data_IF_642929150906
#
_entry.id   IF_642929150906
#
_cell.length_a   1.000
_cell.length_b   1.000
_cell.length_c   1.000
_cell.angle_alpha   90.00
_cell.angle_beta   90.00
_cell.angle_gamma   90.00
#
_symmetry.space_group_name_H-M   'P 1'
#
loop_
_entity.id
_entity.type
_entity.pdbx_description
1 polymer ?
#
# COMPACT_ATOMS: atom_id res chain seq x y z
N UNK A 1 3.46 36.71 -17.94
CA UNK A 1 2.48 36.41 -18.87
C UNK A 1 2.10 35.02 -18.22
N UNK A 2 0.51 35.62 -17.69
CA UNK A 2 -0.16 34.54 -16.97
C UNK A 2 -0.73 33.61 -17.44
N UNK A 3 -0.65 32.30 -17.02
CA UNK A 3 -1.07 30.76 -17.52
C UNK A 3 -2.69 30.56 -17.26
N UNK A 4 -3.70 30.48 -17.76
CA UNK A 4 -4.80 30.31 -17.11
C UNK A 4 -5.15 28.37 -16.11
N UNK A 5 -5.32 28.91 -15.15
CA UNK A 5 -5.77 27.79 -14.24
C UNK A 5 -7.02 27.50 -15.10
N UNK A 6 -7.13 25.99 -15.53
CA UNK A 6 -8.31 25.56 -16.53
C UNK A 6 -8.95 24.62 -15.20
N UNK A 7 -9.99 25.20 -14.08
CA UNK A 7 -10.56 24.99 -13.09
C UNK A 7 -11.65 23.99 -13.71
N UNK A 8 -10.92 22.88 -14.32
CA UNK A 8 -11.93 21.65 -14.67
C UNK A 8 -12.50 21.31 -13.78
N UNK A 9 -13.05 21.37 -12.55
CA UNK A 9 -13.58 20.40 -11.85
C UNK A 9 -15.25 20.18 -11.77
N UNK A 10 -15.34 19.08 -13.11
CA UNK A 10 -16.52 18.82 -13.42
C UNK A 10 -16.73 17.66 -11.61
N UNK A 11 -17.48 18.50 -11.06
CA UNK A 11 -17.93 17.81 -9.85
C UNK A 11 -18.82 16.45 -10.11
N UNK A 12 -17.95 15.16 -9.90
CA UNK A 12 -18.59 14.40 -9.26
C UNK A 12 -19.95 14.33 -8.54
N UNK A 13 -20.86 14.38 -8.68
CA UNK A 13 -21.99 14.20 -7.83
C UNK A 13 -22.36 13.07 -7.35
N UNK A 14 -21.63 12.39 -6.86
CA UNK A 14 -21.20 11.14 -6.17
C UNK A 14 -22.65 11.18 -5.06
N UNK A 15 -23.66 11.96 -4.80
CA UNK A 15 -24.77 12.39 -3.59
C UNK A 15 -25.68 11.46 -5.00
N UNK A 16 -25.95 12.02 -6.02
CA UNK A 16 -27.20 10.70 -7.12
C UNK A 16 -26.88 9.52 -7.18
N UNK A 17 -25.53 9.30 -7.32
CA UNK A 17 -25.36 7.86 -7.61
C UNK A 17 -25.56 6.97 -6.73
N UNK A 18 -25.37 7.23 -5.41
CA UNK A 18 -25.87 6.54 -4.07
C UNK A 18 -27.00 6.04 -3.96
N UNK A 19 -27.93 7.36 -4.10
CA UNK A 19 -29.71 7.25 -3.82
C UNK A 19 -29.91 6.13 -4.36
N UNK A 20 -29.50 5.45 -5.33
CA UNK A 20 -30.09 4.13 -6.46
C UNK A 20 -29.96 2.41 -5.63
N UNK A 21 -28.39 2.71 -5.58
CA UNK A 21 -28.06 0.57 -5.05
C UNK A 21 -28.35 1.17 -3.25
N UNK A 22 -29.32 0.13 -3.29
CA UNK A 22 -29.44 -0.49 -2.08
C UNK A 22 -28.38 -0.78 -1.20
N UNK A 23 -27.49 -0.31 -0.14
CA UNK A 23 -26.55 -0.17 0.62
C UNK A 23 -26.14 -1.62 1.20
N UNK A 24 -26.23 -2.38 0.08
CA UNK A 24 -25.81 -3.78 0.49
C UNK A 24 -24.58 -4.05 1.83
N UNK A 25 -24.77 -4.62 2.98
CA UNK A 25 -23.76 -4.65 4.08
C UNK A 25 -22.86 -5.65 3.66
N UNK A 26 -21.49 -5.15 3.59
CA UNK A 26 -20.94 -6.07 3.34
C UNK A 26 -19.76 -6.73 4.45
N UNK A 27 -19.34 -7.65 4.59
CA UNK A 27 -17.97 -8.32 5.07
C UNK A 27 -16.68 -8.08 4.72
N UNK A 28 -15.69 -7.77 5.13
CA UNK A 28 -14.99 -7.12 4.41
C UNK A 28 -13.62 -7.94 4.95
N UNK A 29 -12.61 -8.27 5.00
CA UNK A 29 -11.40 -8.34 5.35
C UNK A 29 -10.29 -7.62 4.17
N UNK A 30 -9.77 -6.90 4.99
CA UNK A 30 -8.85 -5.87 4.89
C UNK A 30 -7.56 -6.25 5.09
N UNK A 31 -6.74 -6.88 3.95
CA UNK A 31 -5.01 -7.22 4.12
C UNK A 31 -3.85 -5.89 4.06
N UNK A 32 -3.19 -6.00 5.51
CA UNK A 32 -2.36 -4.81 5.63
C UNK A 32 -0.96 -5.49 5.42
N UNK A 33 0.04 -5.75 4.78
CA UNK A 33 1.12 -6.52 5.09
C UNK A 33 2.20 -6.06 5.91
N UNK A 34 2.26 -4.28 5.34
CA UNK A 34 3.05 -3.47 6.52
C UNK A 34 1.91 -2.07 6.99
N UNK A 35 1.89 -1.86 8.16
CA UNK A 35 1.23 -0.25 8.46
C UNK A 35 1.53 0.24 9.33
N UNK A 36 2.49 0.67 9.57
CA UNK A 36 3.22 1.64 9.81
C UNK A 36 2.59 2.85 10.66
N UNK A 37 2.32 2.99 11.88
CA UNK A 37 1.12 4.24 11.99
C UNK A 37 1.28 5.55 12.08
N UNK A 38 2.76 6.19 12.03
CA UNK A 38 3.13 7.10 12.07
C UNK A 38 3.85 8.19 10.61
N UNK A 39 4.42 6.60 10.15
CA UNK A 39 5.51 7.00 8.81
C UNK A 39 5.29 5.71 7.69
N UNK A 40 5.15 6.83 6.44
CA UNK A 40 4.64 6.06 5.43
C UNK A 40 3.25 6.19 5.32
N UNK A 41 2.67 6.59 4.22
CA UNK A 41 0.67 6.71 3.83
C UNK A 41 -0.05 4.96 4.24
N UNK A 42 1.03 3.72 4.55
CA UNK A 42 0.12 2.90 3.93
C UNK A 42 -0.62 2.30 5.89
N UNK A 43 -0.39 2.86 6.58
CA UNK A 43 -1.21 2.50 7.70
C UNK A 43 -1.87 3.07 7.80
N UNK A 44 -1.32 4.41 8.26
CA UNK A 44 -2.61 5.68 7.64
C UNK A 44 -3.63 5.57 6.98
N UNK A 45 -3.70 4.79 5.85
CA UNK A 45 -4.19 4.50 4.35
C UNK A 45 -5.68 3.60 5.24
N UNK A 46 -4.81 2.69 5.41
CA UNK A 46 -5.53 1.14 6.79
C UNK A 46 -6.73 1.88 7.47
N UNK A 47 -5.78 2.57 8.42
CA UNK A 47 -6.82 3.10 8.90
C UNK A 47 -8.16 3.98 9.14
N UNK A 48 -7.45 5.07 8.24
CA UNK A 48 -9.19 5.87 7.68
C UNK A 48 -9.57 5.34 6.96
N UNK A 49 -9.23 4.09 5.82
CA UNK A 49 -10.30 3.26 5.05
C UNK A 49 -11.48 2.14 6.02
N UNK A 50 -10.15 1.50 6.57
CA UNK A 50 -11.07 0.70 7.41
C UNK A 50 -12.34 1.62 8.68
N UNK A 51 -11.71 2.64 8.53
CA UNK A 51 -12.97 3.33 9.74
C UNK A 51 -14.13 4.26 8.61
N UNK A 52 -13.75 4.62 7.58
CA UNK A 52 -14.47 5.04 6.92
C UNK A 52 -15.67 3.59 6.09
N UNK A 53 -15.44 3.06 5.96
CA UNK A 53 -16.03 1.64 5.97
C UNK A 53 -17.20 0.88 6.61
N UNK A 54 -15.93 1.06 8.02
CA UNK A 54 -17.13 1.16 9.34
C UNK A 54 -18.54 2.12 9.69
N UNK A 55 -18.15 3.15 9.32
CA UNK A 55 -19.01 4.26 9.32
C UNK A 55 -20.15 4.14 8.62
N UNK A 56 -19.83 3.46 6.77
CA UNK A 56 -20.60 3.08 6.07
C UNK A 56 -21.85 2.46 6.37
N UNK A 57 -21.27 1.42 7.24
CA UNK A 57 -22.14 0.72 8.07
C UNK A 57 -21.75 -0.98 7.16
N UNK A 58 -20.60 -1.29 6.64
CA UNK A 58 -19.79 -2.30 6.98
C UNK A 58 -19.03 -2.93 7.85
N UNK A 59 -19.10 -4.53 8.37
CA UNK A 59 -18.15 -5.11 8.85
C UNK A 59 -16.78 -5.73 8.43
N UNK A 60 -15.62 -4.71 9.02
CA UNK A 60 -14.25 -4.66 8.55
C UNK A 60 -13.32 -5.40 9.69
N UNK A 61 -12.64 -5.97 9.47
CA UNK A 61 -11.74 -6.81 10.15
C UNK A 61 -10.18 -6.64 9.40
N UNK A 62 -9.61 -5.76 9.94
CA UNK A 62 -8.18 -5.74 9.23
C UNK A 62 -7.19 -6.88 9.77
N UNK A 63 -6.64 -7.78 8.79
CA UNK A 63 -5.55 -8.35 8.95
C UNK A 63 -4.14 -7.77 8.83
N UNK A 64 -3.15 -7.85 9.71
CA UNK A 64 -2.07 -7.15 9.54
C UNK A 64 -1.04 -7.87 9.89
N UNK A 65 -0.08 -7.12 9.01
CA UNK A 65 1.53 -7.68 9.61
C UNK A 65 2.72 -6.97 10.34
N UNK A 66 3.65 -6.84 11.09
CA UNK A 66 4.52 -5.87 11.33
C UNK A 66 4.75 -5.15 10.44
N UNK A 67 5.44 -3.92 10.35
CA UNK A 67 5.02 -3.18 11.94
C UNK A 67 2.87 -2.67 11.50
N UNK A 68 2.23 -3.30 12.43
CA UNK A 68 1.33 -3.23 12.98
C UNK A 68 0.53 -1.73 12.84
N UNK A 69 -0.84 -1.88 11.77
CA UNK A 69 -1.15 -0.28 11.59
C UNK A 69 -1.86 -0.31 13.13
N UNK A 70 -2.35 1.19 13.78
CA UNK A 70 -3.29 1.73 14.59
C UNK A 70 -4.29 1.99 13.94
N UNK A 71 -5.46 1.22 14.53
CA UNK A 71 -6.47 1.40 14.31
C UNK A 71 -7.48 1.57 14.71
N UNK A 72 -8.42 2.15 13.96
CA UNK A 72 -9.97 2.81 15.04
C UNK A 72 -10.46 1.82 16.11
N UNK A 73 -10.94 2.09 17.08
CA UNK A 73 -11.57 1.03 17.93
C UNK A 73 -12.34 0.04 17.62
N UNK A 74 -13.44 0.40 16.88
CA UNK A 74 -14.42 -0.12 16.46
C UNK A 74 -13.79 -1.44 15.15
N UNK A 75 -12.51 -1.44 14.85
CA UNK A 75 -12.69 -2.29 13.48
C UNK A 75 -11.04 -3.45 14.05
N UNK A 76 -11.72 -4.23 14.37
CA UNK A 76 -11.06 -5.20 14.57
C UNK A 76 -9.40 -6.05 13.86
N UNK A 77 -8.43 -5.79 14.46
CA UNK A 77 -7.13 -6.63 13.72
C UNK A 77 -6.68 -7.81 14.19
N UNK A 78 -6.52 -8.09 13.40
CA UNK A 78 -6.05 -9.48 13.12
C UNK A 78 -4.49 -9.56 13.03
N UNK A 79 -3.58 -9.50 13.95
CA UNK A 79 -2.22 -9.63 13.44
C UNK A 79 -1.67 -11.04 13.32
N UNK A 80 -0.86 -10.88 12.04
CA UNK A 80 -0.43 -11.80 11.64
C UNK A 80 1.78 -11.81 12.17
N UNK A 81 2.39 -13.21 12.66
CA UNK A 81 3.89 -12.90 13.11
C UNK A 81 4.57 -12.61 11.54
N UNK A 82 5.54 -12.27 11.82
CA UNK A 82 6.79 -12.51 10.73
C UNK A 82 7.78 -12.81 11.26
N UNK A 83 8.88 -12.81 10.14
CA UNK A 83 9.90 -13.15 10.78
C UNK A 83 10.80 -12.03 11.46
N UNK A 84 10.57 -11.10 10.81
CA UNK A 84 10.92 -9.59 11.24
C UNK A 84 12.11 -8.83 10.96
N UNK A 85 12.75 -10.06 9.55
CA UNK A 85 13.89 -9.52 8.98
C UNK A 85 14.08 -8.41 8.47
N UNK A 86 13.41 -7.60 8.07
CA UNK A 86 13.36 -6.16 7.57
C UNK A 86 12.99 -5.17 8.74
N UNK A 87 13.14 -5.00 10.01
CA UNK A 87 13.20 -4.27 10.83
C UNK A 87 13.81 -3.17 11.12
N UNK A 88 13.13 -1.85 11.80
CA UNK A 88 14.14 -0.86 12.04
C UNK A 88 15.30 -0.78 12.84
N UNK A 89 15.43 -1.93 13.76
CA UNK A 89 16.48 -2.31 14.52
C UNK A 89 17.92 -2.82 14.22
N UNK A 90 17.48 -4.13 13.23
CA UNK A 90 18.53 -4.57 12.73
C UNK A 90 17.97 -4.98 11.31
N UNK A 91 17.71 -4.28 10.19
CA UNK A 91 17.99 -4.02 8.65
C UNK A 91 18.24 -5.38 8.14
N UNK A 92 17.88 -6.39 7.56
CA UNK A 92 18.47 -7.54 7.17
C UNK A 92 19.47 -8.64 8.23
N UNK A 93 18.85 -8.79 9.47
CA UNK A 93 18.93 -9.69 10.19
C UNK A 93 18.62 -11.35 9.52
N UNK A 94 19.43 -12.43 9.72
CA UNK A 94 19.18 -13.41 9.60
C UNK A 94 18.25 -14.08 10.61
N UNK A 95 17.58 -15.18 10.40
CA UNK A 95 16.54 -15.74 11.47
C UNK A 95 17.17 -16.93 12.16
N UNK A 96 17.23 -17.64 13.10
CA UNK A 96 17.64 -18.56 13.76
C UNK A 96 16.54 -19.89 13.56
N UNK A 97 17.18 -20.70 12.85
CA UNK A 97 16.05 -21.87 12.48
C UNK A 97 15.09 -22.45 13.62
N UNK A 98 15.01 -22.07 14.73
CA UNK A 98 14.16 -22.32 15.68
C UNK A 98 13.07 -21.19 15.50
N UNK A 99 13.03 -20.16 15.03
CA UNK A 99 12.40 -18.82 14.61
C UNK A 99 11.08 -19.70 13.28
N UNK A 100 11.71 -20.73 12.95
CA UNK A 100 11.10 -20.69 11.25
C UNK A 100 9.80 -22.15 12.43
N UNK A 101 8.78 -21.96 12.17
CA UNK A 101 7.41 -22.12 12.92
C UNK A 101 6.30 -23.15 11.87
N UNK A 102 6.31 -22.54 10.64
CA UNK A 102 5.67 -22.93 9.54
C UNK A 102 6.37 -22.76 8.04
N UNK A 103 5.49 -23.30 7.23
CA UNK A 103 5.68 -22.89 5.97
C UNK A 103 5.52 -21.50 5.30
N UNK A 104 4.72 -20.53 5.86
CA UNK A 104 5.11 -18.96 5.51
C UNK A 104 6.69 -18.54 6.03
N UNK A 105 7.20 -19.02 7.39
CA UNK A 105 8.20 -18.79 7.75
C UNK A 105 9.40 -18.81 7.16
N UNK A 106 9.05 -20.35 6.65
CA UNK A 106 10.30 -20.90 5.31
C UNK A 106 10.35 -20.12 4.18
N UNK A 107 9.28 -19.79 3.69
CA UNK A 107 9.11 -19.22 2.40
C UNK A 107 9.54 -17.94 2.56
N UNK A 108 9.19 -17.19 3.71
CA UNK A 108 9.83 -15.59 3.80
C UNK A 108 11.61 -15.90 4.16
N UNK A 109 11.66 -16.90 5.16
CA UNK A 109 13.28 -16.94 4.78
C UNK A 109 14.12 -17.91 3.61
N UNK A 110 13.93 -18.60 2.29
CA UNK A 110 14.16 -18.62 1.44
C UNK A 110 13.97 -17.68 0.17
N UNK A 111 13.05 -16.80 0.62
CA UNK A 111 12.46 -15.57 -0.55
C UNK A 111 13.97 -14.62 -0.03
N UNK A 112 14.07 -14.43 1.38
CA UNK A 112 15.04 -13.44 1.67
C UNK A 112 16.37 -14.14 1.70
N UNK A 113 17.22 -15.03 1.33
CA UNK A 113 17.66 -15.61 1.08
C UNK A 113 18.60 -15.59 -0.19
N UNK A 114 17.38 -15.80 -1.49
CA UNK A 114 17.68 -15.36 -2.53
C UNK A 114 17.89 -13.74 -3.27
N UNK A 115 17.68 -13.31 -1.96
CA UNK A 115 17.92 -11.09 -2.13
C UNK A 115 16.79 -10.76 -2.13
N UNK A 116 16.05 -11.29 -2.29
CA UNK A 116 14.34 -10.74 -2.34
C UNK A 116 13.48 -10.22 -1.40
N UNK A 117 12.63 -9.05 -1.47
CA UNK A 117 11.70 -9.03 -0.45
C UNK A 117 10.45 -9.82 -0.30
N UNK A 118 10.64 -10.25 0.69
CA UNK A 118 9.72 -11.41 0.85
C UNK A 118 9.00 -11.62 1.87
N UNK A 119 8.49 -10.13 2.22
CA UNK A 119 7.01 -9.75 3.63
C UNK A 119 5.72 -9.62 2.78
N UNK A 120 5.78 -9.44 1.35
CA UNK A 120 4.32 -9.46 0.43
C UNK A 120 4.17 -10.97 0.53
N UNK A 121 4.92 -11.58 0.28
CA UNK A 121 4.83 -13.01 -0.52
C UNK A 121 4.45 -13.79 0.75
N UNK A 122 5.27 -13.58 2.00
CA UNK A 122 4.87 -14.76 3.40
C UNK A 122 3.30 -14.14 3.80
N UNK A 123 3.40 -13.22 4.05
CA UNK A 123 2.25 -12.42 4.58
C UNK A 123 0.84 -13.08 3.95
N UNK A 124 0.88 -13.37 2.86
CA UNK A 124 -0.72 -13.24 1.58
C UNK A 124 -0.82 -14.68 1.60
N UNK A 125 0.30 -15.52 2.31
CA UNK A 125 0.01 -17.27 2.48
C UNK A 125 -0.37 -17.00 3.81
N UNK A 126 -0.09 -16.26 4.90
CA UNK A 126 -0.38 -16.36 6.25
C UNK A 126 -2.25 -15.90 6.34
N UNK A 127 -2.62 -14.85 5.20
CA UNK A 127 -3.57 -14.34 4.78
C UNK A 127 -4.61 -15.69 4.49
N UNK A 128 -3.96 -16.29 3.49
CA UNK A 128 -4.96 -17.25 2.65
C UNK A 128 -5.14 -18.51 3.62
N UNK A 129 -4.09 -18.78 4.30
CA UNK A 129 -4.57 -19.88 5.69
C UNK A 129 -5.16 -19.31 6.63
N UNK A 130 -5.41 -18.10 7.09
CA UNK A 130 -6.24 -17.51 8.25
C UNK A 130 -7.80 -17.45 7.53
N UNK A 131 -8.08 -16.99 6.20
CA UNK A 131 -9.22 -17.03 5.24
C UNK A 131 -10.16 -18.31 5.13
N UNK A 132 -9.11 -19.41 5.03
CA UNK A 132 -9.19 -20.92 4.66
C UNK A 132 -10.25 -21.19 5.64
N UNK A 133 -9.84 -20.70 6.88
CA UNK A 133 -10.79 -21.38 7.86
C UNK A 133 -12.17 -20.62 8.16
N UNK A 134 -12.30 -18.83 7.57
CA UNK A 134 -13.02 -18.20 7.54
C UNK A 134 -13.36 -17.95 6.57
N UNK A 135 -13.56 -18.37 5.34
CA UNK A 135 -14.17 -17.60 4.08
C UNK A 135 -15.48 -17.51 4.05
N UNK A 136 -16.62 -18.02 4.75
CA UNK A 136 -17.69 -18.01 4.86
C UNK A 136 -18.21 -16.43 5.66
N UNK A 137 -16.83 -15.96 6.71
CA UNK A 137 -17.16 -14.84 7.53
C UNK A 137 -16.98 -13.60 6.15
N UNK A 138 -16.70 -13.56 5.16
CA UNK A 138 -16.34 -12.38 4.02
C UNK A 138 -16.78 -12.14 2.91
N UNK A 139 -16.84 -11.56 2.35
CA UNK A 139 -17.67 -11.56 1.08
C UNK A 139 -16.75 -10.56 0.20
N UNK A 140 -15.77 -10.07 0.53
CA UNK A 140 -14.92 -9.44 -0.09
C UNK A 140 -13.56 -9.35 0.73
N UNK A 141 -12.37 -9.40 -0.12
CA UNK A 141 -10.79 -9.29 0.24
C UNK A 141 -10.34 -7.81 0.05
N UNK A 142 -10.24 -6.96 0.78
CA UNK A 142 -8.81 -5.53 0.27
C UNK A 142 -8.02 -5.89 0.43
N UNK A 143 -6.80 -6.21 -0.57
CA UNK A 143 -5.33 -6.19 -0.94
C UNK A 143 -4.76 -5.03 -0.69
N UNK A 144 -4.24 -3.95 0.21
CA UNK A 144 -3.67 -2.75 0.30
C UNK A 144 -2.48 -3.00 -0.02
N UNK A 145 -1.82 -3.61 -1.21
CA UNK A 145 -0.53 -3.01 -1.67
C UNK A 145 0.54 -4.57 -1.95
N UNK A 146 0.12 -5.79 -1.32
CA UNK A 146 0.61 -6.92 -1.51
C UNK A 146 0.78 -7.54 -2.41
N UNK A 147 -0.18 -8.07 -3.32
CA UNK A 147 0.18 -7.79 -4.40
C UNK A 147 0.41 -9.08 -4.66
N UNK A 148 0.42 -10.29 -4.01
CA UNK A 148 1.25 -11.90 -3.85
C UNK A 148 0.65 -13.10 -4.14
N UNK A 149 1.09 -14.12 -3.93
CA UNK A 149 0.59 -14.95 -4.55
C UNK A 149 -0.78 -15.61 -3.79
N UNK A 150 -0.57 -15.32 -2.45
CA UNK A 150 -1.82 -15.98 -1.25
C UNK A 150 -2.86 -15.23 -2.00
N UNK A 151 -3.30 -13.82 -2.40
CA UNK A 151 -4.37 -13.28 -2.88
C UNK A 151 -5.05 -14.25 -4.07
N UNK A 152 -3.97 -14.54 -4.91
CA UNK A 152 -4.09 -15.61 -6.06
C UNK A 152 -4.82 -17.01 -5.52
N UNK A 153 -4.67 -17.76 -4.62
CA UNK A 153 -5.05 -18.93 -3.82
C UNK A 153 -6.23 -18.36 -3.36
N UNK A 154 -6.45 -16.98 -2.29
CA UNK A 154 -7.97 -16.66 -1.81
C UNK A 154 -8.74 -16.68 -2.74
N UNK A 155 -8.51 -15.84 -3.95
CA UNK A 155 -9.27 -15.89 -5.13
C UNK A 155 -9.82 -17.11 -6.16
N UNK A 156 -8.99 -18.24 -6.86
CA UNK A 156 -9.12 -19.15 -6.82
C UNK A 156 -9.65 -20.47 -6.30
N UNK A 157 -9.32 -20.85 -5.01
CA UNK A 157 -9.83 -21.87 -3.72
C UNK A 157 -10.38 -21.55 -3.17
N UNK A 158 -10.72 -20.40 -2.55
CA UNK A 158 -11.39 -19.59 -1.60
C UNK A 158 -13.20 -19.36 -2.01
N UNK A 159 -12.72 -18.50 -3.40
CA UNK A 159 -13.87 -18.06 -4.39
C UNK A 159 -14.15 -16.50 -3.49
N UNK A 160 -13.43 -15.91 -2.84
CA UNK A 160 -13.57 -14.31 -2.11
C UNK A 160 -12.92 -13.55 -3.41
N UNK A 161 -13.62 -12.64 -3.77
CA UNK A 161 -13.60 -11.64 -4.69
C UNK A 161 -12.51 -10.95 -3.95
N UNK A 162 -11.75 -9.87 -5.22
CA UNK A 162 -10.03 -9.26 -4.26
C UNK A 162 -10.20 -8.25 -5.05
N UNK A 163 -10.44 -7.38 -4.05
CA UNK A 163 -10.01 -5.73 -4.80
C UNK A 163 -8.56 -5.83 -4.40
N UNK A 164 -8.11 -5.18 -5.41
CA UNK A 164 -6.42 -4.78 -5.00
C UNK A 164 -6.14 -3.41 -5.69
N UNK A 165 -5.62 -2.36 -4.09
CA UNK A 165 -5.87 -1.27 -3.91
C UNK A 165 -3.66 -1.13 -4.12
N UNK A 166 -3.56 -0.19 -5.15
CA UNK A 166 -2.01 0.16 -5.57
C UNK A 166 -1.66 1.83 -5.35
N UNK A 167 -0.85 2.15 -4.55
CA UNK A 167 -1.27 3.75 -4.44
C UNK A 167 -0.27 3.93 -5.19
N UNK A 168 0.98 3.55 -5.54
CA UNK A 168 1.96 3.67 -6.22
C UNK A 168 2.69 2.49 -6.92
N UNK A 169 2.87 2.18 -8.07
CA UNK A 169 3.61 1.03 -8.47
C UNK A 169 4.78 1.10 -7.90
N UNK A 170 5.45 -0.20 -7.17
CA UNK A 170 6.32 0.35 -6.62
C UNK A 170 7.87 -0.72 -7.77
N UNK A 171 7.62 -0.45 -9.00
CA UNK A 171 8.39 -0.78 -10.62
C UNK A 171 8.73 0.65 -10.77
N UNK A 172 7.73 1.65 -10.28
CA UNK A 172 8.97 3.14 -10.61
C UNK A 172 10.16 3.12 -9.99
N UNK A 173 10.02 2.67 -8.67
CA UNK A 173 11.31 2.85 -7.47
C UNK A 173 12.01 2.31 -7.90
N UNK A 174 12.16 0.84 -8.28
CA UNK A 174 12.89 0.32 -8.80
C UNK A 174 13.98 0.57 -10.00
N UNK A 175 12.96 1.18 -10.96
CA UNK A 175 13.69 1.81 -12.42
C UNK A 175 14.45 2.90 -11.91
N UNK A 176 13.97 4.11 -10.66
CA UNK A 176 14.84 5.14 -10.26
C UNK A 176 16.02 4.21 -9.68
N UNK A 177 16.18 3.11 -9.05
CA UNK A 177 17.07 2.98 -8.04
C UNK A 177 18.08 2.39 -9.15
N UNK A 178 17.28 1.41 -10.02
CA UNK A 178 18.52 0.94 -10.77
C UNK A 178 19.42 1.90 -11.56
N UNK A 179 18.69 3.17 -12.39
CA UNK A 179 19.26 3.84 -12.43
C UNK A 179 20.20 4.58 -12.17
N UNK A 180 20.20 4.70 -10.29
CA UNK A 180 21.26 5.58 -9.88
C UNK A 180 22.11 4.60 -9.44
N UNK A 181 22.30 3.04 -9.73
CA UNK A 181 22.86 2.45 -9.02
C UNK A 181 24.21 2.91 -9.44
N UNK A 182 25.38 2.86 -8.78
CA UNK A 182 27.21 3.29 -9.20
C UNK A 182 27.67 2.40 -9.56
N UNK A 183 27.29 1.10 -9.32
CA UNK A 183 28.36 -0.24 -9.19
C UNK A 183 27.27 -1.05 -10.12
N UNK A 184 28.00 -1.88 -10.75
CA UNK A 184 27.13 -3.53 -11.10
C UNK A 184 26.97 -4.51 -10.19
N UNK A 185 27.33 -4.25 -9.31
CA UNK A 185 27.03 -5.30 -7.94
C UNK A 185 25.85 -4.50 -7.45
N UNK A 186 26.07 -3.12 -6.91
CA UNK A 186 25.18 -2.35 -6.24
C UNK A 186 23.65 -2.42 -7.28
N UNK A 187 23.66 -2.66 -8.42
CA UNK A 187 22.90 -2.88 -9.66
C UNK A 187 22.42 -4.18 -9.35
N UNK A 188 22.81 -5.23 -9.37
CA UNK A 188 22.84 -6.50 -9.31
C UNK A 188 21.91 -6.87 -8.12
N UNK A 189 22.15 -6.40 -6.82
CA UNK A 189 21.57 -6.09 -5.46
C UNK A 189 20.25 -5.88 -5.93
N UNK A 190 19.83 -4.60 -6.13
CA UNK A 190 18.78 -3.73 -6.25
C UNK A 190 18.05 -4.60 -7.14
N UNK A 191 18.66 -5.68 -8.05
CA UNK A 191 17.62 -6.27 -9.27
C UNK A 191 17.08 -7.64 -8.73
N UNK A 192 17.49 -7.87 -7.92
CA UNK A 192 17.55 -9.16 -6.66
C UNK A 192 16.17 -8.54 -5.70
N UNK A 193 16.31 -7.69 -5.15
CA UNK A 193 15.65 -6.99 -4.02
C UNK A 193 14.47 -6.79 -4.29
N UNK A 194 14.19 -6.50 -6.04
CA UNK A 194 13.21 -5.95 -6.41
C UNK A 194 12.25 -7.00 -7.55
N UNK A 195 13.18 -8.21 -7.27
CA UNK A 195 12.20 -9.39 -8.00
C UNK A 195 11.17 -9.79 -7.75
N UNK A 196 10.57 -9.36 -6.74
CA UNK A 196 8.99 -9.54 -6.24
C UNK A 196 7.91 -8.57 -6.90
N UNK A 197 8.68 -7.70 -7.75
CA UNK A 197 7.99 -6.71 -8.85
C UNK A 197 6.87 -7.49 -10.05
N UNK A 198 8.22 -8.97 -10.36
CA UNK A 198 7.30 -9.88 -11.28
C UNK A 198 6.25 -10.91 -10.54
N UNK A 199 5.92 -10.99 -9.66
CA UNK A 199 5.24 -11.88 -8.80
C UNK A 199 4.20 -10.36 -8.55
N UNK A 200 4.10 -9.20 -8.28
CA UNK A 200 3.16 -8.12 -7.89
C UNK A 200 2.51 -8.23 -9.77
N UNK A 201 3.51 -8.30 -10.65
CA UNK A 201 2.33 -7.34 -12.20
C UNK A 201 1.67 -8.97 -12.30
N UNK A 202 2.41 -10.85 -12.19
CA UNK A 202 1.41 -11.47 -12.37
C UNK A 202 0.35 -11.87 -11.74
N UNK A 203 -0.10 -11.24 -10.49
CA UNK A 203 -0.77 -11.32 -9.50
C UNK A 203 -2.05 -10.07 -9.82
N UNK A 204 -1.77 -8.73 -10.72
CA UNK A 204 -2.23 -8.06 -10.96
C UNK A 204 -3.22 -8.23 -12.05
N UNK A 205 -2.50 -8.90 -12.87
CA UNK A 205 -2.99 -9.22 -14.22
C UNK A 205 -4.31 -10.52 -14.26
N UNK A 206 -4.51 -11.03 -12.79
CA UNK A 206 -5.48 -11.79 -12.10
C UNK A 206 -6.65 -11.10 -11.43
N UNK A 207 -6.19 -10.06 -10.53
CA UNK A 207 -7.12 -9.10 -9.94
C UNK A 207 -8.03 -8.83 -11.25
N UNK A 208 -9.73 -8.77 -11.16
CA UNK A 208 -10.52 -8.14 -11.83
C UNK A 208 -10.86 -6.64 -11.79
N UNK A 209 -10.42 -6.16 -10.39
CA UNK A 209 -10.60 -4.28 -9.90
C UNK A 209 -9.75 -4.08 -9.08
N UNK A 210 -8.96 -2.87 -9.72
CA UNK A 210 -8.13 -2.18 -8.96
C UNK A 210 -8.35 -0.57 -8.61
N UNK A 211 -7.92 -0.29 -7.72
CA UNK A 211 -8.18 0.96 -7.21
C UNK A 211 -7.33 1.91 -7.17
N UNK A 212 -6.41 2.96 -7.61
CA UNK A 212 -5.37 3.80 -7.06
C UNK A 212 -6.03 5.58 -6.93
N UNK A 213 -4.87 6.02 -6.66
CA UNK A 213 -5.32 7.41 -5.93
C UNK A 213 -5.07 8.43 -7.04
N UNK A 214 -4.82 7.92 -8.61
CA UNK A 214 -4.10 9.95 -9.54
C UNK A 214 -4.56 8.46 -10.70
N UNK A 215 -4.84 9.28 -11.62
CA UNK A 215 -4.98 9.14 -13.06
C UNK A 215 -3.29 9.39 -13.46
N UNK A 216 -2.48 9.31 -12.90
CA UNK A 216 -0.70 8.95 -12.87
C UNK A 216 -0.21 8.08 -12.77
N UNK A 217 -1.10 7.28 -11.53
CA UNK A 217 -0.63 6.45 -10.99
C UNK A 217 -1.36 5.25 -11.75
N UNK A 218 -2.62 5.23 -12.37
CA UNK A 218 -3.20 4.33 -13.19
C UNK A 218 -2.50 4.79 -14.65
N UNK A 219 -1.75 5.23 -15.12
CA UNK A 219 -1.30 4.85 -16.48
C UNK A 219 -0.13 4.35 -15.65
N UNK A 220 0.48 4.47 -15.07
CA UNK A 220 1.89 3.44 -14.27
C UNK A 220 1.42 2.44 -14.06
N UNK A 221 0.58 2.11 -13.77
CA UNK A 221 0.05 0.45 -13.21
C UNK A 221 -0.31 0.06 -14.43
N UNK A 222 -1.28 0.28 -15.43
CA UNK A 222 -1.13 -0.14 -16.56
C UNK A 222 -0.34 -0.63 -17.54
N UNK A 223 0.82 0.45 -17.46
CA UNK A 223 2.07 0.30 -18.21
C UNK A 223 2.76 -0.91 -17.88
N UNK A 224 3.50 -0.47 -16.42
CA UNK A 224 4.23 -1.04 -15.46
C UNK A 224 3.55 -3.10 -15.51
N UNK A 225 2.65 -3.14 -15.05
CA UNK A 225 1.61 -4.19 -14.81
C UNK A 225 1.12 -4.85 -15.78
N UNK A 226 0.90 -4.18 -16.61
CA UNK A 226 0.35 -4.57 -18.14
C UNK A 226 -1.16 -4.97 -17.77
N UNK A 227 -2.02 -4.32 -17.25
CA UNK A 227 -3.14 -4.22 -16.82
C UNK A 227 -3.92 -3.50 -17.13
N UNK A 228 -5.67 -4.00 -18.00
CA UNK A 228 -6.19 -3.50 -18.77
C UNK A 228 -6.83 -1.70 -17.70
N UNK A 229 -6.79 -0.80 -18.54
CA UNK A 229 -7.57 0.36 -17.74
C UNK A 229 -8.74 0.47 -17.35
N UNK A 230 -9.52 -0.12 -17.85
CA UNK A 230 -10.63 -0.55 -17.56
C UNK A 230 -10.86 -1.31 -16.62
N UNK A 231 -9.87 -2.26 -15.74
CA UNK A 231 -9.93 -2.19 -14.55
C UNK A 231 -9.47 -1.48 -13.50
N UNK A 232 -8.46 -0.53 -13.88
CA UNK A 232 -8.29 0.73 -13.08
C UNK A 232 -9.50 1.49 -13.03
N UNK A 233 -10.03 1.57 -11.36
CA UNK A 233 -10.52 2.28 -10.89
C UNK A 233 -9.89 4.15 -10.44
N UNK A 234 -9.47 5.17 -10.10
CA UNK A 234 -9.32 6.35 -9.43
C UNK A 234 -9.91 6.65 -8.39
N UNK A 235 -9.80 6.36 -7.60
CA UNK A 235 -10.34 7.15 -5.68
C UNK A 235 -9.00 7.12 -5.42
N UNK A 236 -9.32 9.43 -5.39
CA UNK A 236 -8.51 10.07 -4.37
C UNK A 236 -8.71 9.78 -2.54
N UNK A 237 -7.31 10.10 -2.45
CA UNK A 237 -7.32 9.66 -0.68
C UNK A 237 -8.31 10.78 -0.51
N UNK A 238 -9.08 10.33 0.24
CA UNK A 238 -9.71 11.55 1.55
C UNK A 238 -8.60 11.83 2.30
N UNK A 239 -9.11 13.72 3.07
CA UNK A 239 -8.44 14.13 4.15
C UNK A 239 -9.53 14.35 5.14
N UNK A 240 -9.05 14.04 6.37
CA UNK A 240 -9.97 14.89 7.79
C UNK A 240 -9.78 16.52 7.29
N UNK A 241 -10.69 17.20 6.64
CA UNK A 241 -10.84 18.26 6.73
C UNK A 241 -11.12 19.55 7.92
N UNK A 242 -11.31 18.56 8.89
CA UNK A 242 -12.01 19.32 10.20
C UNK A 242 -10.10 19.48 11.05
N UNK A 243 -9.94 18.39 10.84
CA UNK A 243 -8.62 18.18 11.84
C UNK A 243 -7.55 18.73 11.04
N UNK A 244 -7.34 19.01 9.44
CA UNK A 244 -6.45 19.76 9.08
C UNK A 244 -6.83 20.83 8.61
N UNK A 245 -7.82 21.74 9.12
CA UNK A 245 -8.15 23.08 8.76
C UNK A 245 -7.61 24.06 9.23
N UNK A 246 -7.42 24.97 8.39
CA UNK A 246 -6.54 26.46 8.79
C UNK A 246 -6.68 27.06 9.98
N UNK A 247 -5.90 26.97 10.43
CA UNK A 247 -5.81 27.76 12.19
C UNK A 247 -5.57 29.27 12.50
N UNK A 248 -6.42 30.18 11.98
CA UNK A 248 -6.09 31.64 11.69
C UNK A 248 -5.27 32.11 13.16
N UNK A 249 -5.41 31.51 14.02
CA UNK A 249 -4.57 32.13 15.80
C UNK A 249 -3.03 31.58 15.41
N UNK A 250 -2.74 30.80 14.32
CA UNK A 250 -1.17 30.52 14.61
C UNK A 250 -0.39 31.59 13.50
N UNK A 251 0.28 32.08 14.08
CA UNK A 251 0.83 33.34 13.23
C UNK A 251 1.95 32.32 12.66
N UNK A 252 2.01 32.73 11.50
CA UNK A 252 3.55 32.47 10.38
C UNK A 252 4.87 33.15 10.51
N UNK A 253 5.55 32.66 10.79
CA UNK A 253 6.74 32.86 11.15
C UNK A 253 7.49 33.23 9.20
N UNK A 254 7.58 34.69 9.62
CA UNK A 254 7.92 35.24 8.15
C UNK A 254 9.29 34.01 7.77
N UNK A 255 9.44 34.04 6.16
CA UNK A 255 11.00 33.30 5.75
C UNK A 255 10.92 31.77 6.25
N UNK A 256 10.07 31.43 7.41
CA UNK A 256 10.22 29.60 7.71
C UNK A 256 9.57 29.12 6.69
N UNK A 257 10.28 28.01 5.81
CA UNK A 257 10.14 27.09 5.30
C UNK A 257 9.90 25.61 6.09
N UNK A 258 9.30 24.75 5.99
CA UNK A 258 8.71 23.31 6.53
C UNK A 258 8.46 22.52 5.43
N UNK A 259 9.53 21.35 5.77
CA UNK A 259 9.65 20.16 5.24
C UNK A 259 9.38 18.94 5.82
N UNK A 260 7.94 18.07 5.54
CA UNK A 260 7.57 16.86 6.17
C UNK A 260 8.25 16.07 5.78
N UNK A 261 9.82 15.78 5.00
CA UNK A 261 10.44 14.34 3.99
C UNK A 261 10.79 13.75 5.45
N UNK A 262 10.72 12.34 5.42
CA UNK A 262 11.09 11.97 6.68
C UNK A 262 12.51 11.01 6.30
N UNK A 263 12.52 11.23 5.14
CA UNK A 263 14.32 10.42 4.85
C UNK A 263 15.17 11.46 3.35
N UNK A 264 15.86 11.47 3.37
CA UNK A 264 16.94 11.49 2.45
C UNK A 264 16.93 10.40 1.27
N UNK A 265 15.62 10.62 0.32
CA UNK A 265 15.45 9.91 -0.58
C UNK A 265 15.68 10.59 -1.67
N UNK A 266 16.17 10.03 -2.94
CA UNK A 266 16.22 10.85 -4.14
C UNK A 266 14.71 11.45 -4.43
N UNK A 267 13.73 10.07 -4.32
CA UNK A 267 12.14 10.63 -4.54
C UNK A 267 11.55 11.73 -3.97
N UNK A 268 11.88 12.40 -2.74
CA UNK A 268 11.32 12.88 -1.78
C UNK A 268 11.70 14.59 -2.25
N UNK A 269 12.76 14.66 -2.92
CA UNK A 269 13.52 16.05 -3.76
C UNK A 269 13.79 17.26 -2.25
N UNK A 270 14.26 16.47 -1.32
CA UNK A 270 14.81 17.48 -0.59
C UNK A 270 15.89 18.55 -1.14
N UNK A 271 16.76 17.66 -1.73
CA UNK A 271 18.10 17.38 -2.45
C UNK A 271 17.51 19.25 -3.01
N UNK A 272 16.51 18.72 -3.90
CA UNK A 272 16.13 20.19 -4.76
C UNK A 272 15.77 21.47 -4.04
N UNK A 273 15.03 21.31 -2.89
CA UNK A 273 14.61 22.34 -1.79
C UNK A 273 15.95 23.01 -1.05
N UNK A 274 16.79 22.09 -1.05
CA UNK A 274 17.87 23.06 -0.06
C UNK A 274 19.06 23.72 -1.74
N UNK A 275 18.94 23.44 -2.94
CA UNK A 275 20.04 23.50 -3.92
C UNK A 275 19.09 25.17 -3.75
N UNK A 276 17.77 25.19 -4.57
CA UNK A 276 16.82 26.20 -4.81
C UNK A 276 17.26 27.18 -3.62
N UNK A 277 16.96 27.10 -2.24
CA UNK A 277 17.31 27.84 -1.06
C UNK A 277 18.53 28.23 -1.25
N UNK A 278 19.43 28.01 -1.55
CA UNK A 278 20.75 28.49 -1.94
C UNK A 278 20.68 29.66 -3.01
N UNK A 279 20.29 29.71 -3.35
CA UNK A 279 19.98 30.48 -4.90
C UNK A 279 19.21 31.76 -4.17
N UNK A 280 18.26 31.58 -3.38
CA UNK A 280 18.07 32.79 -3.20
C UNK A 280 18.38 33.97 -1.58
#
# INVERSE_FOLDING_TARGET
MSLPLNSGTEGYDLGAELKETQKKHLRIAMLAYRGKPHVGGQGVYVREMSKALAELGHTVEVFGGPPYPDLDSKVPLKKFPSLEIFNDHFPGRIPGFWEIKDLPDFVELCSYMTGNFSEPLSFSLRAYRALKERSDDFDLVIDNGSLAYGNVLIQKKLGLPILGVIHHPITVDRKLELDNARTTLERFGKRRWYAFTRMQTRVCKSIQRIVTVSESSKADISKDHKVDLTKIHVVPIGIDTEFFAPKPAIERIPGRIVSTASADVPLKGQKYLLEALAEV
#
